data_IF_337084559324
#
_entry.id   IF_337084559324
#
_cell.length_a   1.000
_cell.length_b   1.000
_cell.length_c   1.000
_cell.angle_alpha   90.00
_cell.angle_beta   90.00
_cell.angle_gamma   90.00
#
_symmetry.space_group_name_H-M   'P 1'
#
loop_
_entity.id
_entity.type
_entity.pdbx_description
1 polymer ?
#
# COMPACT_ATOMS: atom_id res chain seq x y z
N UNK A 1 4.66 -68.89 -9.59
CA UNK A 1 4.01 -67.87 -10.70
C UNK A 1 3.68 -66.29 -9.40
N UNK A 2 4.32 -65.11 -9.68
CA UNK A 2 4.49 -63.94 -9.12
C UNK A 2 3.89 -62.97 -10.29
N UNK A 3 3.11 -62.37 -10.32
CA UNK A 3 2.45 -61.40 -11.12
C UNK A 3 2.70 -60.21 -10.13
N UNK A 4 3.47 -58.95 -10.51
CA UNK A 4 4.07 -57.97 -10.30
C UNK A 4 3.30 -56.72 -10.41
N UNK A 5 2.26 -56.25 -9.97
CA UNK A 5 1.32 -55.10 -10.47
C UNK A 5 2.30 -54.26 -10.40
N UNK A 6 2.64 -53.45 -10.96
CA UNK A 6 3.32 -51.98 -11.13
C UNK A 6 2.36 -51.29 -11.41
N UNK A 7 2.32 -50.51 -10.09
CA UNK A 7 1.49 -49.06 -9.74
C UNK A 7 1.86 -48.11 -10.13
N UNK A 8 2.01 -47.30 -11.25
CA UNK A 8 2.86 -45.99 -11.59
C UNK A 8 1.64 -45.18 -11.00
N UNK A 9 1.85 -44.70 -10.00
CA UNK A 9 1.80 -43.37 -9.36
C UNK A 9 2.01 -42.11 -10.23
N UNK A 10 1.23 -41.40 -10.90
CA UNK A 10 1.22 -40.15 -11.59
C UNK A 10 0.97 -39.32 -10.63
N UNK A 11 2.31 -38.64 -9.79
CA UNK A 11 1.96 -37.61 -9.02
C UNK A 11 1.80 -36.35 -10.12
N UNK A 12 0.41 -35.80 -10.19
CA UNK A 12 0.14 -34.94 -10.70
C UNK A 12 0.53 -33.47 -9.65
N UNK A 13 1.77 -33.08 -9.92
CA UNK A 13 2.06 -31.09 -9.41
C UNK A 13 1.22 -30.40 -10.17
N UNK A 14 0.19 -30.17 -9.50
CA UNK A 14 -0.55 -29.25 -9.30
C UNK A 14 -0.08 -27.94 -9.43
N UNK A 15 0.72 -27.26 -10.16
CA UNK A 15 1.10 -25.75 -9.38
C UNK A 15 0.00 -24.71 -9.94
N UNK A 16 -0.24 -24.57 -8.84
CA UNK A 16 -1.24 -23.31 -8.35
C UNK A 16 -0.43 -22.08 -8.70
N UNK A 17 -1.01 -21.72 -10.18
CA UNK A 17 -0.04 -20.21 -10.38
C UNK A 17 -1.07 -19.54 -9.45
N UNK A 18 -0.96 -19.00 -8.56
CA UNK A 18 -1.50 -17.80 -8.25
C UNK A 18 -1.02 -16.49 -8.94
N UNK A 19 -2.27 -16.57 -9.65
CA UNK A 19 -2.05 -15.35 -10.73
C UNK A 19 -2.45 -14.42 -9.60
N UNK A 20 -1.59 -13.79 -9.49
CA UNK A 20 -1.33 -11.98 -8.68
C UNK A 20 -1.57 -10.91 -9.52
N UNK A 21 -3.15 -10.84 -9.43
CA UNK A 21 -4.04 -10.05 -10.30
C UNK A 21 -3.56 -8.67 -9.82
N UNK A 22 -2.59 -7.64 -9.95
CA UNK A 22 -2.33 -6.36 -9.51
C UNK A 22 -4.12 -5.81 -9.98
N UNK A 23 -5.10 -5.87 -8.64
CA UNK A 23 -6.34 -5.23 -9.23
C UNK A 23 -5.90 -3.52 -8.80
N UNK A 24 -5.94 -2.74 -9.97
CA UNK A 24 -5.81 -1.31 -10.03
C UNK A 24 -6.94 -1.11 -9.36
N UNK A 25 -7.24 -1.12 -8.18
CA UNK A 25 -8.43 -0.70 -7.27
C UNK A 25 -7.32 -0.19 -6.24
N UNK A 26 -7.99 1.27 -5.44
CA UNK A 26 -7.44 1.63 -4.43
C UNK A 26 -7.03 0.60 -3.12
N UNK A 27 -5.72 1.02 -2.87
CA UNK A 27 -5.25 0.44 -1.69
C UNK A 27 -5.75 0.65 -0.35
N UNK A 28 -6.41 -0.21 0.35
CA UNK A 28 -6.78 0.04 1.83
C UNK A 28 -5.98 -0.69 2.52
N UNK A 29 -5.19 -0.30 3.47
CA UNK A 29 -5.01 -0.53 4.87
C UNK A 29 -5.14 -0.02 5.99
N UNK A 30 -5.48 -1.35 7.15
CA UNK A 30 -5.98 -0.59 8.73
C UNK A 30 -5.02 -0.74 9.57
N UNK A 31 -4.97 0.34 10.40
CA UNK A 31 -4.46 -0.19 11.82
C UNK A 31 -4.86 0.34 12.91
N UNK A 32 -5.10 -0.36 13.99
CA UNK A 32 -5.81 0.86 15.25
C UNK A 32 -7.33 1.28 14.76
N UNK A 33 -7.85 0.53 14.30
CA UNK A 33 -8.91 0.67 14.00
C UNK A 33 -9.56 1.89 12.72
N UNK A 34 -8.30 2.24 12.24
CA UNK A 34 -8.40 3.18 11.33
C UNK A 34 -7.92 2.75 10.28
N UNK A 35 -8.57 3.22 8.78
CA UNK A 35 -8.68 2.33 7.63
C UNK A 35 -7.94 3.59 6.63
N UNK A 36 -7.11 3.82 5.57
CA UNK A 36 -6.90 4.18 5.50
C UNK A 36 -7.31 4.17 3.75
N UNK A 37 -7.80 4.63 2.55
CA UNK A 37 -7.78 4.28 0.99
C UNK A 37 -6.90 5.67 0.34
N UNK A 38 -5.83 4.68 0.05
CA UNK A 38 -4.71 5.36 -0.90
C UNK A 38 -5.04 5.27 -2.18
N UNK A 39 -4.70 6.17 -3.35
CA UNK A 39 -4.36 6.02 -4.79
C UNK A 39 -3.14 7.06 -5.01
N UNK A 40 -2.58 6.37 -6.10
CA UNK A 40 -1.64 6.70 -6.57
C UNK A 40 -1.71 6.88 -8.28
N UNK A 41 -1.35 8.47 -8.83
CA UNK A 41 -1.66 8.42 -10.48
C UNK A 41 -0.54 8.16 -11.38
N UNK A 42 -1.08 7.87 -12.38
CA UNK A 42 -2.74 7.33 -12.87
C UNK A 42 -2.69 6.03 -12.62
N UNK A 43 -4.22 5.34 -12.19
CA UNK A 43 -4.88 4.22 -12.01
C UNK A 43 -3.51 3.48 -11.33
N UNK A 44 -2.75 3.83 -9.70
CA UNK A 44 -1.66 2.95 -9.06
C UNK A 44 -1.16 2.70 -9.87
N UNK A 45 -0.42 2.78 -11.03
CA UNK A 45 0.35 2.40 -12.22
C UNK A 45 1.56 3.57 -12.24
N UNK A 46 2.25 4.39 -11.36
CA UNK A 46 3.29 5.31 -11.81
C UNK A 46 4.25 5.19 -12.52
N UNK A 47 4.11 5.67 -13.19
CA UNK A 47 5.49 5.88 -14.26
C UNK A 47 6.99 6.51 -13.86
N UNK A 48 8.11 5.91 -13.71
CA UNK A 48 9.54 6.07 -13.24
C UNK A 48 10.04 7.73 -13.82
N UNK A 49 10.35 8.44 -13.38
CA UNK A 49 10.82 9.61 -13.45
C UNK A 49 9.66 10.60 -14.28
N UNK A 50 8.34 10.63 -13.91
CA UNK A 50 7.25 11.07 -14.31
C UNK A 50 6.78 11.58 -12.93
N UNK A 51 6.42 13.05 -12.53
CA UNK A 51 5.78 13.38 -11.19
C UNK A 51 4.67 13.05 -11.40
N UNK A 52 4.17 12.33 -10.22
CA UNK A 52 2.61 11.94 -9.69
C UNK A 52 2.32 12.80 -8.34
N UNK A 53 0.93 12.17 -8.19
CA UNK A 53 0.31 12.11 -6.97
C UNK A 53 0.14 11.08 -6.13
N UNK A 54 0.73 11.29 -4.66
CA UNK A 54 -0.17 10.15 -4.00
C UNK A 54 -1.35 10.68 -3.25
N UNK A 55 -2.44 10.36 -3.32
CA UNK A 55 -3.87 10.63 -3.02
C UNK A 55 -4.31 9.94 -1.98
N UNK A 56 -4.29 10.60 -0.29
CA UNK A 56 -5.29 9.73 0.07
C UNK A 56 -6.59 10.29 0.04
N UNK A 57 -7.64 9.14 -0.66
CA UNK A 57 -8.70 9.49 -1.03
C UNK A 57 -9.64 9.22 0.49
N UNK A 58 -9.40 8.47 1.19
CA UNK A 58 -10.46 8.31 2.39
C UNK A 58 -9.54 8.11 4.01
N UNK A 59 -9.98 8.46 4.98
CA UNK A 59 -9.37 7.74 6.12
C UNK A 59 -11.09 7.93 6.62
N UNK A 60 -11.21 6.41 7.62
CA UNK A 60 -12.31 6.01 8.13
C UNK A 60 -11.97 5.74 9.86
N UNK A 61 -12.21 6.08 10.79
CA UNK A 61 -12.21 5.80 12.63
C UNK A 61 -13.06 5.14 12.89
N UNK A 62 -12.80 4.05 13.49
CA UNK A 62 -14.10 3.59 14.46
C UNK A 62 -14.18 4.18 15.75
N UNK A 63 -15.46 4.69 16.05
CA UNK A 63 -15.37 5.36 17.32
C UNK A 63 -14.42 6.60 17.43
N UNK A 64 -14.30 7.35 16.20
CA UNK A 64 -13.18 8.35 16.42
C UNK A 64 -13.33 9.28 15.28
N UNK A 65 -12.46 10.52 15.31
CA UNK A 65 -12.58 10.99 14.16
C UNK A 65 -11.92 12.09 13.58
N UNK A 66 -11.61 11.53 12.33
CA UNK A 66 -10.24 12.21 11.66
C UNK A 66 -10.60 13.41 11.36
N UNK A 67 -9.36 14.60 11.49
CA UNK A 67 -9.50 15.67 10.90
C UNK A 67 -7.57 16.12 10.34
N UNK A 68 -7.88 16.56 9.33
CA UNK A 68 -6.56 17.16 8.25
C UNK A 68 -5.64 18.12 9.54
N UNK A 69 -6.52 19.10 9.78
CA UNK A 69 -5.93 20.10 10.95
C UNK A 69 -5.15 19.33 12.18
N UNK A 70 -5.50 18.27 12.92
CA UNK A 70 -5.45 17.60 13.82
C UNK A 70 -4.35 17.11 14.22
N UNK A 71 -4.48 16.20 12.56
CA UNK A 71 -3.95 14.12 12.70
C UNK A 71 -2.73 13.77 12.98
N UNK A 72 -1.60 15.85 12.62
CA UNK A 72 -0.20 15.61 12.49
C UNK A 72 0.56 14.26 11.71
N UNK A 73 -0.48 14.62 10.71
CA UNK A 73 -0.02 12.89 9.37
C UNK A 73 0.95 13.68 9.04
N UNK A 74 1.95 12.31 8.49
CA UNK A 74 3.13 12.13 7.91
C UNK A 74 2.97 11.33 6.45
N UNK A 75 3.45 11.62 5.48
CA UNK A 75 3.79 10.75 4.36
C UNK A 75 5.50 10.32 4.75
N UNK A 76 5.62 9.22 3.79
CA UNK A 76 6.60 9.01 3.94
C UNK A 76 6.81 7.72 2.68
N UNK A 77 7.66 7.66 1.55
CA UNK A 77 7.90 6.83 0.61
C UNK A 77 9.12 6.50 0.79
N UNK A 78 9.59 4.82 0.31
CA UNK A 78 10.88 4.20 0.52
C UNK A 78 11.05 3.56 -0.42
N UNK A 79 12.32 3.18 -0.96
CA UNK A 79 12.48 2.44 -2.10
C UNK A 79 12.80 0.96 -1.54
N UNK A 80 13.15 -0.23 -2.06
CA UNK A 80 13.63 -1.57 -1.33
C UNK A 80 14.07 -1.49 -0.40
N UNK A 81 15.20 -0.72 -0.45
CA UNK A 81 16.79 -0.76 0.36
C UNK A 81 16.03 -0.14 1.61
N UNK A 82 14.95 0.61 1.34
CA UNK A 82 14.98 1.24 2.88
C UNK A 82 15.17 3.10 2.76
N UNK A 83 15.79 3.17 1.40
CA UNK A 83 16.28 4.89 1.00
C UNK A 83 14.91 5.70 0.90
N UNK A 84 14.88 6.75 1.77
CA UNK A 84 13.77 7.80 1.92
C UNK A 84 14.35 8.73 0.82
N UNK A 85 12.38 8.53 -0.13
CA UNK A 85 12.57 9.48 -0.84
C UNK A 85 11.61 10.74 -0.45
N UNK A 86 10.62 10.84 0.13
CA UNK A 86 9.74 11.66 0.46
C UNK A 86 9.56 11.61 2.26
N UNK A 87 9.63 11.97 3.39
CA UNK A 87 9.27 12.32 4.56
C UNK A 87 8.96 13.84 4.65
N UNK A 88 7.51 13.74 4.88
CA UNK A 88 7.23 15.17 4.63
C UNK A 88 5.41 15.33 5.69
N UNK A 89 5.24 16.24 6.73
CA UNK A 89 4.49 16.53 7.23
C UNK A 89 3.01 16.59 6.02
N UNK A 90 2.13 15.98 5.94
CA UNK A 90 0.87 15.71 5.24
C UNK A 90 0.08 16.63 5.91
N UNK A 91 -0.71 17.63 5.18
CA UNK A 91 -1.45 18.90 5.55
C UNK A 91 -2.96 18.85 5.23
N UNK A 92 -2.65 18.00 3.57
CA UNK A 92 -4.00 18.01 2.67
C UNK A 92 -3.60 16.76 2.12
N UNK A 93 -4.86 15.96 1.45
CA UNK A 93 -4.91 14.51 0.77
C UNK A 93 -4.13 14.32 -0.27
N UNK A 94 -3.46 15.40 -0.63
CA UNK A 94 -2.25 15.05 -2.14
C UNK A 94 -0.79 15.44 -1.65
N UNK A 95 -0.55 14.84 -2.57
CA UNK A 95 0.95 14.55 -1.48
C UNK A 95 2.04 14.34 -3.11
N UNK A 96 2.35 15.48 -3.84
CA UNK A 96 3.49 15.13 -4.92
C UNK A 96 4.24 14.25 -4.54
N UNK A 97 4.87 13.11 -5.67
CA UNK A 97 6.06 12.35 -5.76
C UNK A 97 6.18 11.93 -6.84
N UNK A 98 8.08 11.76 -6.75
CA UNK A 98 8.08 11.68 -8.37
C UNK A 98 9.41 10.12 -7.98
N UNK A 99 9.04 8.99 -8.70
CA UNK A 99 9.55 7.41 -8.20
C UNK A 99 10.75 7.64 -9.47
N UNK A 100 11.85 7.83 -9.00
CA UNK A 100 12.96 8.12 -10.13
C UNK A 100 12.99 6.55 -10.84
N UNK A 101 13.11 5.63 -10.14
CA UNK A 101 13.53 4.18 -10.95
C UNK A 101 12.28 3.13 -10.87
N UNK A 102 12.01 2.38 -12.25
CA UNK A 102 11.23 1.61 -11.99
C UNK A 102 10.94 0.41 -11.33
N UNK A 103 10.83 0.34 -10.03
CA UNK A 103 11.22 -0.81 -9.33
C UNK A 103 9.89 -0.55 -7.86
N UNK A 104 9.82 -1.48 -6.91
CA UNK A 104 8.84 -1.40 -6.06
C UNK A 104 9.29 -0.35 -4.79
N UNK A 105 8.30 0.36 -4.16
CA UNK A 105 7.90 1.39 -3.40
C UNK A 105 7.00 1.37 -2.44
N UNK A 106 7.46 1.26 -0.99
CA UNK A 106 6.73 1.52 -0.13
C UNK A 106 6.26 2.68 0.27
N UNK A 107 4.94 2.99 0.08
CA UNK A 107 3.84 4.46 0.93
C UNK A 107 3.98 4.13 2.84
N UNK A 108 4.05 4.67 3.23
CA UNK A 108 4.04 4.69 4.90
C UNK A 108 2.80 6.55 4.93
N UNK A 109 1.65 5.95 5.49
CA UNK A 109 1.10 7.37 6.01
C UNK A 109 0.50 6.87 7.12
N UNK A 110 0.98 8.12 8.44
CA UNK A 110 1.05 7.83 10.06
C UNK A 110 -0.10 9.03 10.59
N UNK A 111 -0.30 9.08 11.46
CA UNK A 111 -0.64 10.08 11.64
C UNK A 111 -2.05 9.68 13.33
N UNK A 112 -2.80 10.38 13.94
CA UNK A 112 -3.64 9.99 14.85
C UNK A 112 -5.09 10.70 14.49
N UNK A 113 -5.88 9.98 15.63
CA UNK A 113 -7.50 10.51 15.25
C UNK A 113 -7.94 10.54 16.91
N UNK A 114 -8.84 11.35 17.05
CA UNK A 114 -9.49 11.62 18.20
C UNK A 114 -10.58 10.90 18.86
N UNK A 115 -10.59 10.09 19.84
CA UNK A 115 -11.72 9.29 20.25
C UNK A 115 -12.74 9.89 20.69
N UNK A 116 -13.93 9.34 20.83
CA UNK A 116 -14.95 10.02 21.50
C UNK A 116 -14.70 10.23 23.05
N UNK A 117 -13.84 9.88 23.91
CA UNK A 117 -13.49 10.10 24.95
C UNK A 117 -12.38 11.12 25.26
N UNK A 118 -11.88 11.91 24.04
CA UNK A 118 -11.31 13.16 23.81
C UNK A 118 -9.92 12.19 24.19
N UNK A 119 -9.03 11.39 24.08
CA UNK A 119 -7.61 10.54 23.75
C UNK A 119 -7.32 10.46 22.67
N UNK A 120 -6.11 10.83 22.41
CA UNK A 120 -5.53 10.69 20.92
C UNK A 120 -4.96 9.46 20.94
N UNK A 121 -5.24 9.04 19.20
CA UNK A 121 -5.20 7.48 19.02
C UNK A 121 -4.13 7.54 17.79
N UNK A 122 -2.89 6.83 17.66
CA UNK A 122 -2.05 7.27 16.54
C UNK A 122 -2.44 5.66 15.17
N UNK A 123 -2.14 6.15 14.75
CA UNK A 123 -1.95 4.69 13.37
C UNK A 123 -0.70 5.07 12.61
N UNK A 124 -0.63 3.99 11.56
CA UNK A 124 0.24 3.67 10.72
C UNK A 124 0.04 2.78 9.58
N UNK A 125 0.06 3.31 8.45
CA UNK A 125 -0.15 2.44 7.52
C UNK A 125 0.53 2.28 6.71
N UNK A 126 0.69 1.14 5.74
CA UNK A 126 1.70 1.36 4.71
C UNK A 126 1.59 0.36 3.61
N UNK A 127 1.82 0.49 2.44
CA UNK A 127 1.08 0.21 0.99
C UNK A 127 2.21 -0.39 0.29
N UNK A 128 2.23 -1.01 -0.67
CA UNK A 128 3.13 -1.21 -1.50
C UNK A 128 3.02 -0.78 -3.20
N UNK A 129 3.45 0.23 -3.71
CA UNK A 129 3.20 0.39 -4.97
C UNK A 129 4.19 0.24 -5.80
N UNK A 130 4.08 -0.49 -7.23
CA UNK A 130 5.08 -0.62 -8.07
C UNK A 130 4.98 0.59 -9.54
N UNK A 131 6.38 1.24 -9.71
CA UNK A 131 6.81 1.85 -10.60
C UNK A 131 6.80 1.86 -11.99
N UNK A 132 6.25 1.55 -13.06
CA UNK A 132 6.61 1.46 -14.21
C UNK A 132 7.49 2.11 -15.19
N UNK A 133 8.17 1.14 -16.10
CA UNK A 133 9.45 2.09 -16.84
C UNK A 133 8.35 2.91 -17.63
N UNK A 134 9.36 3.95 -17.81
CA UNK A 134 8.74 4.83 -19.39
C UNK A 134 8.91 4.23 -20.59
N UNK A 135 8.31 3.92 -21.01
CA UNK A 135 8.32 3.58 -22.70
C UNK A 135 8.97 4.61 -23.92
#
# INVERSE_FOLDING_TARGET
MARRFLYLTLLGAAILMIAVTSAGAHQIASNNGVSVQVHVNPDDEPVAGIATTVWVVRVKALKATFAWATCRCRMKVFDSSGTVLVDSAAKAPRIPVTFPEPHAYGITFSGRVKRSNGLWKPFKVTYAIRAASAE
#
